data_IF_926095709137
#
_entry.id   IF_926095709137
#
_cell.length_a   1.000
_cell.length_b   1.000
_cell.length_c   1.000
_cell.angle_alpha   90.00
_cell.angle_beta   90.00
_cell.angle_gamma   90.00
#
_symmetry.space_group_name_H-M   'P 1'
#
loop_
_entity.id
_entity.type
_entity.pdbx_description
1 polymer ?
#
# COMPACT_ATOMS: atom_id res chain seq x y z
N UNK A 1 -5.32 -8.46 9.56
CA UNK A 1 -5.27 -6.97 10.27
C UNK A 1 -6.92 -6.53 9.30
N UNK A 2 -6.72 -5.65 10.23
CA UNK A 2 -7.53 -4.47 9.99
C UNK A 2 -7.47 -3.21 9.47
N UNK A 3 -8.19 -2.63 8.24
CA UNK A 3 -8.09 -1.26 8.07
C UNK A 3 -8.93 -0.78 7.63
N UNK A 4 -9.24 0.74 8.06
CA UNK A 4 -9.90 1.57 7.26
C UNK A 4 -9.76 2.68 6.28
N UNK A 5 -10.99 3.26 5.91
CA UNK A 5 -10.65 4.05 4.66
C UNK A 5 -11.39 5.11 5.20
N UNK A 6 -10.78 6.56 5.09
CA UNK A 6 -11.43 8.33 5.62
C UNK A 6 -12.18 7.94 4.35
N UNK A 7 -13.49 8.41 4.66
CA UNK A 7 -14.34 9.17 4.41
C UNK A 7 -14.71 10.89 4.38
N UNK A 8 -13.99 11.24 5.93
CA UNK A 8 -14.25 12.45 5.98
C UNK A 8 -12.95 13.14 6.76
N UNK A 9 -12.18 13.74 6.21
CA UNK A 9 -11.01 14.39 6.87
C UNK A 9 -11.13 16.25 7.39
N UNK A 10 -11.87 16.56 7.64
CA UNK A 10 -12.49 17.92 7.88
C UNK A 10 -11.65 18.12 9.40
N UNK A 11 -10.85 19.19 9.04
CA UNK A 11 -10.17 19.38 10.71
C UNK A 11 -8.69 18.94 10.66
N UNK A 12 -8.30 18.19 9.72
CA UNK A 12 -7.20 17.02 10.02
C UNK A 12 -6.99 16.45 8.26
N UNK A 13 -7.06 18.00 7.62
CA UNK A 13 -7.21 17.45 5.81
C UNK A 13 -4.98 17.57 5.54
N UNK A 14 -4.41 17.64 6.42
CA UNK A 14 -2.90 17.51 6.47
C UNK A 14 -2.67 16.03 6.72
N UNK A 15 -3.16 15.80 7.74
CA UNK A 15 -2.73 14.04 7.97
C UNK A 15 -4.21 13.13 7.45
N UNK A 16 -4.98 13.17 7.09
CA UNK A 16 -6.26 12.42 6.50
C UNK A 16 -5.95 12.88 4.98
N UNK A 17 -6.55 11.91 4.32
CA UNK A 17 -6.79 12.02 3.03
C UNK A 17 -8.24 11.24 2.62
N UNK A 18 -8.84 11.57 1.86
CA UNK A 18 -10.16 11.26 1.55
C UNK A 18 -10.08 9.86 0.75
N UNK A 19 -10.70 8.62 0.59
CA UNK A 19 -10.26 7.48 0.08
C UNK A 19 -9.25 6.62 0.38
N UNK A 20 -8.49 7.45 1.40
CA UNK A 20 -6.85 6.66 1.65
C UNK A 20 -7.45 5.37 2.59
N UNK A 21 -6.50 4.25 2.75
CA UNK A 21 -6.34 3.26 3.37
C UNK A 21 -5.88 3.31 4.23
N UNK A 22 -5.82 3.14 6.06
CA UNK A 22 -5.05 3.54 6.73
C UNK A 22 -5.65 1.97 8.01
N UNK A 23 -3.84 1.94 8.09
CA UNK A 23 -3.85 0.82 9.29
C UNK A 23 -4.44 0.92 10.74
N UNK A 24 -5.21 0.25 11.14
CA UNK A 24 -5.59 0.19 13.02
C UNK A 24 -4.45 -0.60 13.30
N UNK A 25 -4.72 0.50 14.73
CA UNK A 25 -3.74 -0.35 16.00
C UNK A 25 -4.43 -0.52 16.72
N UNK A 26 -4.06 -1.22 18.06
CA UNK A 26 -4.52 -2.03 19.02
C UNK A 26 -5.00 -0.50 19.77
N UNK A 27 -6.24 -0.08 20.52
CA UNK A 27 -6.57 1.05 21.37
C UNK A 27 -7.78 0.49 22.29
N UNK A 28 -7.80 1.11 23.30
CA UNK A 28 -8.92 1.00 24.44
C UNK A 28 -10.08 1.70 24.42
N UNK A 29 -9.41 3.23 23.45
CA UNK A 29 -10.78 4.37 23.57
C UNK A 29 -11.84 4.01 22.88
N UNK A 30 -13.12 3.77 23.67
CA UNK A 30 -14.09 3.59 22.85
C UNK A 30 -14.66 5.07 21.76
N UNK A 31 -14.92 4.96 20.70
CA UNK A 31 -15.32 5.70 20.08
C UNK A 31 -14.30 6.27 19.31
N UNK A 32 -13.30 6.14 19.12
CA UNK A 32 -11.99 6.71 18.77
C UNK A 32 -11.08 5.07 17.66
N UNK A 33 -10.45 5.42 16.53
CA UNK A 33 -9.29 4.77 15.68
C UNK A 33 -8.04 5.02 16.30
N UNK A 34 -7.04 4.38 16.66
CA UNK A 34 -5.77 4.16 16.51
C UNK A 34 -4.82 3.85 15.11
N UNK A 35 -5.21 4.88 14.42
CA UNK A 35 -3.92 4.80 12.95
C UNK A 35 -2.65 5.30 12.47
N UNK A 36 -2.13 5.19 11.81
CA UNK A 36 -0.77 5.13 11.58
C UNK A 36 -1.44 6.32 9.95
N UNK A 37 -1.02 7.56 10.48
CA UNK A 37 -1.66 8.79 9.40
C UNK A 37 -0.50 8.86 8.40
N UNK A 38 -0.82 10.05 7.46
CA UNK A 38 -0.25 10.39 5.66
C UNK A 38 0.99 10.54 6.34
N UNK A 39 1.70 11.23 7.37
CA UNK A 39 2.74 11.84 8.18
C UNK A 39 3.49 10.44 8.81
N UNK A 40 3.50 9.15 8.67
CA UNK A 40 3.34 8.03 9.58
C UNK A 40 3.66 8.15 11.12
N UNK A 41 2.62 8.82 11.51
CA UNK A 41 2.41 9.13 12.95
C UNK A 41 1.22 8.39 13.63
N UNK A 42 1.36 7.92 14.85
CA UNK A 42 -0.15 7.05 15.48
C UNK A 42 -0.59 7.97 15.90
N UNK A 43 -1.71 8.23 15.63
CA UNK A 43 -2.83 9.25 16.35
C UNK A 43 -4.51 8.30 16.58
N UNK A 44 -5.29 8.63 17.20
CA UNK A 44 -6.45 8.85 17.48
C UNK A 44 -7.29 9.76 16.90
N UNK A 45 -8.23 9.00 16.22
CA UNK A 45 -9.23 9.76 15.16
C UNK A 45 -10.45 9.44 15.54
N UNK A 46 -11.54 10.17 15.89
CA UNK A 46 -13.13 9.55 15.45
C UNK A 46 -13.63 8.48 14.82
N UNK A 47 -13.83 7.35 15.20
CA UNK A 47 -13.98 6.28 14.38
C UNK A 47 -15.30 6.98 13.25
N UNK A 48 -16.18 7.92 13.05
CA UNK A 48 -17.01 8.28 12.59
C UNK A 48 -16.40 9.09 11.32
N UNK A 49 -14.94 9.06 11.12
CA UNK A 49 -14.36 9.43 10.28
C UNK A 49 -13.87 8.08 9.03
N UNK A 50 -14.51 7.34 9.30
CA UNK A 50 -13.89 6.25 8.88
C UNK A 50 -14.51 5.11 8.67
N UNK A 51 -14.87 4.21 7.38
CA UNK A 51 -15.10 3.18 7.30
C UNK A 51 -14.15 1.65 7.16
N UNK A 52 -14.87 0.56 7.62
CA UNK A 52 -14.20 -0.52 7.75
C UNK A 52 -13.62 -0.94 6.25
N UNK A 53 -12.36 -1.57 6.11
CA UNK A 53 -11.80 -2.06 4.73
C UNK A 53 -12.70 -3.37 4.99
N UNK A 54 -13.07 -4.02 4.48
CA UNK A 54 -13.60 -5.69 3.92
C UNK A 54 -13.07 -6.23 3.31
N UNK A 55 -11.63 -7.11 3.71
CA UNK A 55 -10.86 -7.89 2.69
C UNK A 55 -11.84 -9.12 2.16
N UNK A 56 -12.71 -8.91 1.55
CA UNK A 56 -13.15 -9.74 1.01
C UNK A 56 -12.73 -10.93 -0.36
N UNK A 57 -12.19 -11.98 -0.11
CA UNK A 57 -11.64 -12.88 -0.93
C UNK A 57 -12.21 -13.06 -1.77
N UNK A 58 -13.27 -12.47 -2.68
CA UNK A 58 -14.55 -12.36 -3.69
C UNK A 58 -14.01 -11.57 -4.95
N UNK A 59 -12.76 -11.02 -4.53
CA UNK A 59 -12.51 -9.87 -5.67
C UNK A 59 -10.95 -10.86 -5.67
N UNK A 60 -10.94 -11.11 -7.05
CA UNK A 60 -9.43 -11.62 -7.81
C UNK A 60 -8.46 -10.58 -6.98
N UNK A 61 -7.98 -10.61 -6.61
CA UNK A 61 -6.69 -10.06 -6.16
C UNK A 61 -5.80 -10.91 -6.97
N UNK A 62 -5.41 -10.33 -7.91
CA UNK A 62 -4.45 -9.79 -9.41
C UNK A 62 -3.29 -9.24 -8.11
N UNK A 63 -2.51 -9.97 -7.87
CA UNK A 63 -1.17 -9.82 -7.10
C UNK A 63 -0.34 -9.39 -8.14
N UNK A 64 -0.59 -8.24 -8.86
CA UNK A 64 -0.29 -7.79 -9.99
C UNK A 64 0.02 -5.97 -9.78
N UNK A 65 1.65 -6.29 -9.89
CA UNK A 65 1.56 -4.26 -9.41
C UNK A 65 2.06 -4.33 -10.79
N UNK A 66 0.80 -3.40 -11.06
CA UNK A 66 1.58 -2.81 -12.72
C UNK A 66 2.26 -1.53 -12.91
N UNK A 67 3.46 -1.78 -13.25
CA UNK A 67 4.17 -0.18 -13.47
C UNK A 67 3.98 0.35 -15.17
N UNK A 68 4.16 1.22 -15.36
CA UNK A 68 3.73 2.51 -16.44
C UNK A 68 5.23 2.55 -16.69
N UNK A 69 6.06 1.93 -17.56
CA UNK A 69 7.71 2.31 -17.94
C UNK A 69 7.71 2.91 -19.53
N UNK A 70 8.57 4.17 -19.62
CA UNK A 70 8.89 4.48 -20.75
C UNK A 70 9.78 3.51 -21.62
N UNK A 71 9.72 4.05 -23.09
CA UNK A 71 10.49 3.28 -23.86
C UNK A 71 11.95 2.45 -23.57
N UNK A 72 12.56 3.86 -23.10
CA UNK A 72 14.45 3.69 -22.76
C UNK A 72 13.88 2.62 -21.38
N UNK A 73 13.20 2.72 -20.52
CA UNK A 73 13.35 2.11 -19.42
C UNK A 73 13.12 0.26 -19.57
N UNK A 74 11.80 0.33 -20.49
CA UNK A 74 11.39 -1.04 -21.11
C UNK A 74 12.65 -1.51 -21.89
N UNK A 75 13.56 -1.15 -22.61
CA UNK A 75 15.06 -1.47 -23.55
C UNK A 75 16.07 -1.98 -22.16
N UNK A 76 16.02 -1.04 -21.32
CA UNK A 76 17.05 -1.73 -20.16
C UNK A 76 16.82 -2.52 -19.50
N UNK A 77 15.40 -2.84 -18.82
CA UNK A 77 15.09 -3.69 -18.02
C UNK A 77 15.45 -4.88 -19.01
N UNK A 78 14.99 -5.10 -20.18
CA UNK A 78 14.87 -6.06 -21.08
C UNK A 78 16.33 -6.71 -21.75
N UNK A 79 17.53 -5.62 -21.35
CA UNK A 79 18.77 -5.98 -21.85
C UNK A 79 19.22 -6.47 -20.53
N UNK A 80 19.24 -6.24 -19.27
CA UNK A 80 19.49 -6.70 -18.00
C UNK A 80 18.91 -7.92 -17.88
N UNK A 81 17.49 -8.49 -18.11
CA UNK A 81 17.05 -9.53 -17.91
C UNK A 81 17.78 -10.82 -19.15
N UNK A 82 18.43 -10.25 -20.05
CA UNK A 82 19.03 -11.03 -20.72
C UNK A 82 20.69 -11.16 -20.12
N UNK A 83 21.23 -10.46 -19.91
CA UNK A 83 22.54 -10.64 -19.38
C UNK A 83 22.55 -11.01 -18.06
N UNK A 84 21.67 -11.31 -17.14
CA UNK A 84 21.32 -12.31 -16.21
C UNK A 84 20.31 -13.73 -16.92
N UNK A 85 20.53 -14.03 -17.82
CA UNK A 85 20.05 -15.02 -18.36
C UNK A 85 18.28 -15.67 -17.78
N UNK A 86 17.46 -14.49 -17.77
CA UNK A 86 16.62 -14.81 -17.21
C UNK A 86 15.05 -13.82 -17.89
N UNK A 87 14.26 -13.71 -17.80
CA UNK A 87 12.72 -13.09 -17.99
C UNK A 87 12.72 -11.90 -17.23
N UNK A 88 12.12 -10.95 -17.91
CA UNK A 88 12.09 -9.58 -17.23
C UNK A 88 11.08 -9.96 -16.29
N UNK A 89 10.21 -10.32 -16.05
CA UNK A 89 9.18 -10.90 -15.13
C UNK A 89 9.89 -11.38 -13.81
N UNK A 90 10.83 -12.36 -13.71
CA UNK A 90 11.61 -13.30 -12.83
C UNK A 90 12.96 -12.23 -12.60
N UNK A 91 13.37 -11.12 -13.33
CA UNK A 91 14.50 -10.40 -12.81
C UNK A 91 14.04 -9.10 -11.73
N UNK A 92 12.60 -8.76 -12.20
CA UNK A 92 11.53 -7.64 -11.76
C UNK A 92 11.17 -8.25 -9.81
N UNK A 93 10.63 -9.33 -10.12
CA UNK A 93 10.60 -10.18 -9.08
C UNK A 93 11.77 -10.29 -7.40
N UNK A 94 12.43 -10.88 -8.16
CA UNK A 94 14.25 -10.56 -7.84
C UNK A 94 14.61 -9.28 -7.20
N UNK A 95 14.33 -8.39 -8.03
CA UNK A 95 14.80 -6.73 -7.50
C UNK A 95 13.73 -6.49 -6.82
N UNK A 96 12.50 -6.29 -6.88
CA UNK A 96 11.99 -6.43 -5.94
C UNK A 96 12.06 -7.02 -4.38
N UNK A 97 12.34 -8.13 -4.52
CA UNK A 97 12.62 -9.07 -3.27
C UNK A 97 13.79 -8.20 -2.65
N UNK A 98 15.15 -8.01 -3.32
CA UNK A 98 16.35 -7.87 -3.33
C UNK A 98 16.72 -6.45 -2.62
N UNK A 99 15.86 -5.21 -3.29
CA UNK A 99 16.14 -3.79 -3.77
C UNK A 99 15.51 -2.90 -3.09
N UNK A 100 13.62 -3.84 -3.11
CA UNK A 100 12.67 -2.84 -3.01
C UNK A 100 11.77 -3.72 -1.77
N UNK A 101 12.73 -3.61 -0.49
CA UNK A 101 12.42 -4.38 0.71
C UNK A 101 11.04 -4.59 1.33
N UNK A 102 9.98 -5.06 0.98
CA UNK A 102 8.47 -5.53 0.71
C UNK A 102 8.36 -6.47 2.04
N UNK A 103 7.81 -6.14 2.75
CA UNK A 103 7.52 -7.06 4.02
C UNK A 103 7.30 -8.35 3.50
N UNK A 104 8.35 -9.02 3.84
CA UNK A 104 7.82 -10.59 3.53
C UNK A 104 6.35 -11.44 4.16
N UNK A 105 5.27 -11.49 3.40
CA UNK A 105 4.14 -11.78 4.12
C UNK A 105 4.18 -12.70 5.22
#
# INVERSE_FOLDING_TARGET
MQYVRCINNRGYQASLTIGATYKILANNEPGSLRIIDNEGEDYLYDAERFQMVELNDEQPIDDAVTIHLNSQLKGILRAEALASQTNVSALLREWIEERLDLPLA
#
